data_IF_272688922713
#
_entry.id   IF_272688922713
#
_cell.length_a   1.000
_cell.length_b   1.000
_cell.length_c   1.000
_cell.angle_alpha   90.00
_cell.angle_beta   90.00
_cell.angle_gamma   90.00
#
_symmetry.space_group_name_H-M   'P 1'
#
loop_
_entity.id
_entity.type
_entity.pdbx_description
1 polymer ?
#
# COMPACT_ATOMS: atom_id res chain seq x y z
N UNK A 1 -2.31 4.02 5.21
CA UNK A 1 -1.26 3.52 3.54
C UNK A 1 -0.16 3.13 4.07
N UNK A 2 0.27 2.84 3.20
CA UNK A 2 2.22 2.48 3.45
C UNK A 2 2.67 2.82 2.15
N UNK A 3 3.74 3.18 2.34
CA UNK A 3 4.21 3.91 1.58
C UNK A 3 5.81 3.58 1.51
N UNK A 4 6.60 2.79 0.67
CA UNK A 4 7.69 2.49 -0.04
C UNK A 4 8.55 3.76 -0.08
N UNK A 5 9.98 3.93 0.48
CA UNK A 5 10.96 5.00 0.33
C UNK A 5 12.24 4.45 -0.31
N UNK A 6 12.54 4.57 -1.46
CA UNK A 6 13.71 4.18 -2.06
C UNK A 6 14.67 5.61 -2.40
N UNK A 7 15.34 5.16 -1.26
CA UNK A 7 16.91 6.38 -1.44
C UNK A 7 17.92 6.22 -1.15
N UNK A 8 19.06 5.76 -1.51
CA UNK A 8 20.38 5.38 -0.93
C UNK A 8 21.28 6.54 -0.22
N UNK A 9 21.18 7.49 -0.04
CA UNK A 9 21.38 8.11 0.81
C UNK A 9 20.56 8.37 2.57
N UNK A 10 20.78 7.65 3.45
CA UNK A 10 20.42 7.49 4.58
C UNK A 10 19.62 8.47 5.62
N UNK A 11 20.07 9.89 5.30
CA UNK A 11 19.89 11.03 5.89
C UNK A 11 18.62 11.57 5.12
N UNK A 12 18.63 11.37 3.76
CA UNK A 12 17.74 12.16 2.87
C UNK A 12 16.44 11.27 2.79
N UNK A 13 16.91 9.89 2.86
CA UNK A 13 15.90 9.05 3.66
C UNK A 13 14.70 9.11 4.33
N UNK A 14 15.63 9.06 6.14
CA UNK A 14 14.68 9.82 7.22
C UNK A 14 14.19 11.30 6.50
N UNK A 15 14.76 12.06 6.16
CA UNK A 15 14.08 13.47 6.00
C UNK A 15 12.57 12.89 5.15
N UNK A 16 12.40 12.45 4.57
CA UNK A 16 11.82 12.07 3.37
C UNK A 16 10.65 11.63 4.68
N UNK A 17 11.21 10.19 5.21
CA UNK A 17 10.11 9.92 6.54
C UNK A 17 9.68 10.36 7.08
N UNK A 18 10.42 11.07 7.82
CA UNK A 18 9.66 12.70 8.58
C UNK A 18 8.73 13.52 8.03
N UNK A 19 8.84 13.79 6.55
CA UNK A 19 8.22 14.51 6.34
C UNK A 19 6.25 14.04 6.13
N UNK A 20 6.36 12.86 5.84
CA UNK A 20 5.01 12.01 5.70
C UNK A 20 4.83 10.68 6.72
N UNK A 21 5.86 10.85 7.70
CA UNK A 21 5.27 9.77 8.42
C UNK A 21 4.14 10.17 9.16
N UNK A 22 3.70 11.09 9.71
CA UNK A 22 2.16 11.25 10.09
C UNK A 22 1.15 11.51 9.45
N UNK A 23 0.98 11.10 8.18
CA UNK A 23 0.05 10.64 7.39
C UNK A 23 0.07 9.19 6.95
N UNK A 24 1.34 8.75 6.89
CA UNK A 24 1.73 7.03 5.62
C UNK A 24 2.84 6.23 6.70
N UNK A 25 2.31 5.10 6.82
CA UNK A 25 2.97 4.07 7.28
C UNK A 25 4.04 3.47 6.67
N UNK A 26 5.80 3.71 6.88
CA UNK A 26 7.00 3.96 6.05
C UNK A 26 7.70 2.77 5.64
N UNK A 27 8.18 2.16 4.97
CA UNK A 27 9.43 1.44 5.23
C UNK A 27 10.53 1.91 4.11
N UNK A 28 11.85 1.95 4.17
CA UNK A 28 12.81 2.38 3.20
C UNK A 28 13.63 1.19 3.05
N UNK A 29 13.95 1.32 1.49
CA UNK A 29 15.01 0.65 0.85
C UNK A 29 16.15 1.41 0.24
N UNK A 30 17.32 1.16 -0.17
CA UNK A 30 18.46 1.67 0.34
C UNK A 30 19.43 1.50 -0.97
N UNK A 31 19.00 0.65 -1.95
CA UNK A 31 19.15 -0.14 -3.65
C UNK A 31 18.24 -0.33 -3.84
N UNK A 32 18.38 -0.42 -5.58
CA UNK A 32 17.35 -0.84 -6.45
C UNK A 32 16.68 -2.32 -5.97
N UNK A 33 17.79 -3.39 -5.96
CA UNK A 33 17.24 -4.58 -5.29
C UNK A 33 16.34 -4.60 -4.52
N UNK A 34 16.96 -4.14 -3.71
CA UNK A 34 15.97 -4.38 -2.27
C UNK A 34 14.43 -3.95 -2.54
N UNK A 35 14.54 -2.67 -3.42
CA UNK A 35 13.70 -1.94 -3.64
C UNK A 35 12.53 -2.51 -4.37
N UNK A 36 12.90 -3.07 -5.83
CA UNK A 36 12.70 -4.22 -6.28
C UNK A 36 12.07 -5.63 -5.53
N UNK A 37 12.76 -5.71 -4.70
CA UNK A 37 12.52 -6.98 -4.14
C UNK A 37 10.88 -6.88 -3.29
N UNK A 38 11.07 -5.53 -2.43
CA UNK A 38 10.25 -5.38 -1.02
C UNK A 38 8.70 -5.01 -2.14
N UNK A 39 8.85 -4.24 -3.28
CA UNK A 39 8.34 -3.07 -4.22
C UNK A 39 6.77 -4.74 -4.86
N UNK A 40 7.85 -5.75 -4.77
CA UNK A 40 7.36 -7.33 -5.85
C UNK A 40 5.69 -7.57 -5.17
N UNK A 41 6.00 -7.25 -4.14
CA UNK A 41 4.98 -8.09 -2.77
C UNK A 41 3.45 -7.07 -2.84
N UNK A 42 3.56 -6.02 -3.94
CA UNK A 42 2.49 -5.40 -4.23
C UNK A 42 1.66 -5.01 -2.93
N UNK A 43 2.45 -4.62 -1.42
CA UNK A 43 1.50 -4.38 -0.38
C UNK A 43 1.36 -2.69 0.19
N UNK A 44 2.26 -2.01 -1.05
CA UNK A 44 2.67 -0.70 -0.49
C UNK A 44 0.97 0.31 -1.72
N UNK A 45 0.71 1.27 -1.25
CA UNK A 45 -0.31 2.22 -1.32
C UNK A 45 0.77 3.79 -2.66
N UNK A 46 2.12 3.40 -1.93
CA UNK A 46 2.81 4.12 -3.34
C UNK A 46 4.33 3.89 -3.00
N UNK A 47 4.87 4.25 -4.01
CA UNK A 47 6.22 3.94 -3.76
C UNK A 47 6.80 5.35 -4.00
N UNK A 48 8.27 6.18 -3.49
CA UNK A 48 8.71 7.01 -3.52
C UNK A 48 10.32 6.73 -3.93
N UNK A 49 10.47 7.00 -5.10
CA UNK A 49 11.44 6.07 -6.06
C UNK A 49 12.71 7.07 -6.35
N UNK A 50 13.92 7.14 -6.05
CA UNK A 50 15.10 7.91 -7.06
C UNK A 50 15.88 6.61 -7.72
N UNK A 51 15.92 8.01 -8.73
CA UNK A 51 16.33 7.17 -10.10
C UNK A 51 17.73 6.78 -9.79
N UNK A 52 18.98 7.15 -8.92
CA UNK A 52 20.29 7.29 -9.02
C UNK A 52 20.71 6.30 -8.00
N UNK A 53 20.27 4.98 -7.84
CA UNK A 53 20.80 3.96 -6.94
C UNK A 53 21.78 2.87 -7.40
N UNK A 54 22.28 2.30 -6.32
CA UNK A 54 23.16 1.81 -6.12
C UNK A 54 22.62 0.18 -6.59
N UNK A 55 23.05 -0.39 -7.75
CA UNK A 55 23.02 -1.94 -7.69
C UNK A 55 22.02 -2.15 -8.87
N UNK A 56 21.00 -1.50 -8.93
CA UNK A 56 20.05 -1.35 -9.98
C UNK A 56 19.54 0.25 -10.07
N UNK A 57 19.67 0.45 -11.48
CA UNK A 57 18.64 2.02 -11.05
C UNK A 57 17.28 2.10 -10.75
N UNK A 58 16.80 3.29 -10.63
CA UNK A 58 15.44 3.45 -10.41
C UNK A 58 14.61 3.35 -11.82
N UNK A 59 14.93 3.31 -12.98
CA UNK A 59 14.17 2.99 -14.17
C UNK A 59 13.94 1.77 -14.27
N UNK A 60 15.47 0.51 -14.02
CA UNK A 60 15.07 -0.59 -13.66
C UNK A 60 13.98 -1.19 -13.23
N UNK A 61 13.89 -0.21 -11.85
CA UNK A 61 13.40 -1.36 -10.68
C UNK A 61 11.97 -0.67 -11.31
N UNK A 62 11.71 0.55 -11.95
CA UNK A 62 9.99 0.60 -12.32
C UNK A 62 9.94 0.08 -13.59
N UNK A 63 10.79 -0.33 -14.52
CA UNK A 63 10.59 -1.27 -15.54
C UNK A 63 10.03 -2.69 -15.45
N UNK A 64 10.87 -3.30 -14.16
CA UNK A 64 10.32 -4.37 -13.43
C UNK A 64 9.39 -4.75 -13.29
N UNK A 65 9.33 -3.39 -12.32
CA UNK A 65 7.67 -3.43 -11.75
C UNK A 65 7.06 -3.43 -12.34
N UNK A 66 6.80 -2.80 -13.72
CA UNK A 66 5.84 -2.81 -14.55
C UNK A 66 5.71 -3.80 -15.52
N UNK A 67 6.40 -4.41 -15.86
CA UNK A 67 6.61 -6.11 -16.07
C UNK A 67 6.11 -7.18 -15.56
N UNK A 68 6.22 -7.47 -14.48
CA UNK A 68 5.65 -7.69 -13.05
C UNK A 68 4.02 -7.80 -12.65
N UNK A 69 3.50 -6.66 -13.62
CA UNK A 69 2.02 -5.84 -13.33
C UNK A 69 2.10 -5.62 -12.19
N UNK A 70 3.36 -5.16 -11.69
CA UNK A 70 2.81 -4.01 -9.75
C UNK A 70 2.36 -2.84 -10.23
N UNK A 71 1.45 -2.89 -10.15
CA UNK A 71 0.53 -1.12 -10.57
C UNK A 71 0.57 -0.23 -9.23
N UNK A 72 0.96 -0.60 -8.23
CA UNK A 72 1.37 0.25 -7.44
C UNK A 72 2.08 1.54 -8.11
N UNK A 73 1.38 3.15 -7.41
CA UNK A 73 2.18 4.10 -8.25
C UNK A 73 3.53 4.97 -7.71
N UNK A 74 3.91 5.18 -8.78
CA UNK A 74 5.04 5.76 -8.10
C UNK A 74 5.50 6.84 -8.71
N UNK A 75 5.83 7.99 -7.53
CA UNK A 75 6.33 8.90 -7.76
C UNK A 75 8.05 9.18 -7.50
N UNK A 76 8.46 9.63 -8.67
CA UNK A 76 9.84 9.24 -9.26
C UNK A 76 10.44 10.41 -8.16
N UNK A 77 11.27 10.40 -7.25
CA UNK A 77 12.04 12.20 -6.49
C UNK A 77 13.41 11.69 -6.82
N UNK A 78 14.19 12.78 -7.96
CA UNK A 78 15.57 12.59 -8.50
C UNK A 78 16.13 13.76 -8.60
N UNK A 79 17.16 14.22 -8.22
CA UNK A 79 18.16 15.12 -8.58
C UNK A 79 18.06 15.69 -10.47
N UNK A 80 17.55 14.38 -10.78
CA UNK A 80 17.60 14.41 -12.41
C UNK A 80 16.24 15.47 -13.06
N UNK A 81 16.48 16.70 -14.16
CA UNK A 81 15.58 17.36 -13.94
C UNK A 81 15.54 18.40 -15.98
N UNK A 82 16.08 16.73 -16.35
CA UNK A 82 15.98 17.79 -18.08
C UNK A 82 14.66 16.59 -18.46
N UNK A 83 14.27 17.45 -19.44
CA UNK A 83 12.92 17.08 -19.86
C UNK A 83 13.27 15.45 -20.72
N UNK A 84 13.43 15.16 -20.80
CA UNK A 84 14.16 13.79 -21.55
C UNK A 84 14.30 13.12 -20.47
N UNK A 85 15.01 13.03 -18.97
CA UNK A 85 14.67 12.11 -18.02
C UNK A 85 13.08 11.98 -17.57
N UNK A 86 12.74 13.21 -17.36
CA UNK A 86 10.67 13.31 -17.08
C UNK A 86 10.23 12.42 -17.94
N UNK A 87 10.25 12.67 -19.40
CA UNK A 87 9.68 11.85 -20.32
C UNK A 87 9.74 10.35 -20.01
N UNK A 88 11.00 9.90 -20.07
CA UNK A 88 11.25 8.74 -19.97
C UNK A 88 10.86 8.35 -18.90
N UNK A 89 10.85 8.95 -17.07
CA UNK A 89 10.33 8.42 -16.56
C UNK A 89 8.74 7.42 -16.22
N UNK A 90 8.30 8.74 -17.10
CA UNK A 90 6.56 8.68 -17.52
C UNK A 90 6.21 7.52 -18.43
N UNK A 91 7.28 7.35 -19.44
CA UNK A 91 7.33 6.31 -20.81
C UNK A 91 7.42 4.88 -19.92
N UNK A 92 8.20 5.06 -18.62
CA UNK A 92 8.30 3.53 -18.09
C UNK A 92 7.42 3.34 -17.42
N UNK A 93 6.28 4.21 -17.14
CA UNK A 93 5.07 4.18 -16.17
C UNK A 93 5.05 4.17 -14.56
N UNK A 94 6.12 5.57 -14.62
CA UNK A 94 5.40 6.74 -13.41
C UNK A 94 4.30 7.26 -13.26
N UNK A 95 3.66 7.60 -12.14
CA UNK A 95 2.84 8.67 -11.98
C UNK A 95 2.80 9.83 -11.54
N UNK A 96 3.76 10.32 -11.31
CA UNK A 96 4.62 11.30 -10.97
C UNK A 96 5.73 11.46 -10.83
N UNK A 97 6.37 12.84 -10.93
CA UNK A 97 7.97 13.21 -11.10
C UNK A 97 8.16 14.54 -10.24
N UNK A 98 8.91 14.86 -9.11
CA UNK A 98 9.37 15.83 -8.38
C UNK A 98 11.03 15.53 -8.28
N UNK A 99 11.90 16.98 -8.39
CA UNK A 99 12.55 17.25 -8.77
C UNK A 99 13.22 17.71 -7.29
N UNK A 100 14.44 17.05 -6.78
CA UNK A 100 15.69 17.67 -5.44
C UNK A 100 16.09 18.80 -5.89
N UNK A 101 16.48 19.74 -5.45
CA UNK A 101 15.55 19.97 -3.88
C UNK A 101 14.15 20.06 -4.33
N UNK A 102 13.01 19.84 -3.11
CA UNK A 102 11.94 20.07 -3.20
C UNK A 102 11.27 20.61 -1.55
N UNK A 103 10.15 21.02 -1.62
CA UNK A 103 9.35 21.15 -0.46
C UNK A 103 8.21 20.39 0.36
N UNK A 104 8.53 19.82 1.52
CA UNK A 104 7.68 19.09 1.81
C UNK A 104 6.30 19.21 1.27
N UNK A 105 5.42 20.37 1.78
CA UNK A 105 4.05 20.09 0.86
C UNK A 105 3.65 19.92 -0.30
N UNK A 106 4.73 20.19 -1.25
CA UNK A 106 4.25 19.42 -2.48
C UNK A 106 5.05 18.18 -2.65
N UNK A 107 5.33 17.61 -1.91
CA UNK A 107 5.91 16.30 -2.10
C UNK A 107 4.82 15.32 -1.67
N UNK A 108 4.28 15.83 -0.41
CA UNK A 108 3.14 15.33 0.00
C UNK A 108 1.82 15.65 -0.51
N UNK A 109 1.47 16.72 -1.22
CA UNK A 109 0.63 17.00 -2.43
C UNK A 109 0.51 15.78 -3.58
N UNK A 110 1.44 15.86 -4.20
CA UNK A 110 1.88 14.88 -5.11
C UNK A 110 1.55 13.14 -4.76
N UNK A 111 2.24 13.00 -3.56
CA UNK A 111 2.19 11.60 -3.31
C UNK A 111 0.52 11.21 -2.90
N UNK A 112 -0.01 12.36 -2.18
CA UNK A 112 -1.72 11.70 -2.12
C UNK A 112 -2.24 12.13 -3.37
N UNK A 113 -2.30 13.04 -4.41
CA UNK A 113 -2.43 12.67 -5.75
C UNK A 113 -2.30 11.35 -6.48
N UNK A 114 -1.55 11.10 -6.76
CA UNK A 114 -1.17 9.83 -7.29
C UNK A 114 -1.63 8.48 -6.47
N UNK A 115 -1.56 8.51 -4.82
CA UNK A 115 -2.50 7.25 -4.14
C UNK A 115 -4.35 7.68 -4.53
N UNK A 116 -4.76 8.91 -4.71
CA UNK A 116 -5.79 8.83 -5.06
C UNK A 116 -6.74 8.71 -6.31
N UNK A 117 -5.59 8.89 -7.23
CA UNK A 117 -6.16 8.61 -8.81
C UNK A 117 -6.20 6.97 -8.48
N UNK A 118 -5.00 6.27 -8.60
CA UNK A 118 -4.63 4.76 -8.15
C UNK A 118 -5.93 3.83 -7.44
N UNK A 119 -6.39 4.41 -6.03
CA UNK A 119 -7.47 4.22 -5.68
C UNK A 119 -9.31 4.36 -6.40
N UNK A 120 -9.36 5.19 -7.55
CA UNK A 120 -10.53 5.59 -7.62
C UNK A 120 -10.74 6.94 -7.13
N UNK A 121 -11.55 7.60 -7.90
CA UNK A 121 -11.75 8.83 -7.22
C UNK A 121 -12.25 8.83 -6.17
N UNK A 122 -11.72 9.11 -5.40
CA UNK A 122 -12.44 9.91 -3.96
C UNK A 122 -11.94 8.55 -3.16
N UNK A 123 -10.72 8.29 -2.28
CA UNK A 123 -10.98 8.12 -1.12
C UNK A 123 -12.02 8.46 -0.43
N UNK A 124 -13.31 7.81 -0.38
CA UNK A 124 -14.37 8.32 0.36
C UNK A 124 -13.67 7.57 1.69
N UNK A 125 -13.98 8.72 3.47
CA UNK A 125 -13.75 8.43 4.14
C UNK A 125 -13.90 7.01 4.59
N UNK A 126 -15.06 6.94 3.73
CA UNK A 126 -15.72 5.25 3.75
C UNK A 126 -15.69 3.86 2.95
N UNK A 127 -15.26 2.83 2.80
CA UNK A 127 -15.29 1.84 1.86
C UNK A 127 -16.60 1.34 2.52
N UNK A 128 -17.27 1.03 1.18
CA UNK A 128 -18.50 0.02 0.86
C UNK A 128 -18.59 -1.07 0.49
N UNK A 129 -19.21 -2.05 0.97
CA UNK A 129 -19.25 -3.44 0.26
C UNK A 129 -20.68 -4.23 0.97
N UNK A 130 -21.15 -3.75 -0.42
CA UNK A 130 -22.89 -4.03 -0.37
C UNK A 130 -23.43 -3.00 1.00
N UNK A 131 -24.28 -3.65 2.06
CA UNK A 131 -24.62 -2.84 3.20
C UNK A 131 -23.25 -2.57 4.60
N UNK A 132 -22.21 -3.17 4.09
CA UNK A 132 -21.26 -2.93 4.96
C UNK A 132 -20.24 -1.89 4.67
N UNK A 133 -20.01 -0.68 5.79
CA UNK A 133 -19.74 0.54 5.44
C UNK A 133 -17.95 0.30 6.57
N UNK A 134 -17.03 0.73 6.39
CA UNK A 134 -15.97 1.11 6.46
C UNK A 134 -15.70 2.78 6.71
N UNK A 135 -15.75 3.44 7.77
CA UNK A 135 -14.93 4.47 8.21
C UNK A 135 -13.49 4.85 8.52
N UNK A 136 -13.03 4.90 8.01
CA UNK A 136 -11.35 4.77 7.58
C UNK A 136 -10.87 5.90 8.51
N UNK A 137 -11.18 6.73 8.71
CA UNK A 137 -10.27 8.06 9.88
C UNK A 137 -10.87 7.79 10.72
N UNK A 138 -12.38 6.93 11.63
CA UNK A 138 -12.65 6.70 12.77
C UNK A 138 -12.52 5.21 13.22
N UNK A 139 -11.99 4.88 11.69
CA UNK A 139 -11.92 2.92 12.17
C UNK A 139 -13.10 2.22 12.49
N UNK A 140 -14.67 2.93 12.73
CA UNK A 140 -15.52 2.22 12.92
C UNK A 140 -16.21 1.60 11.31
N UNK A 141 -16.78 0.31 11.92
CA UNK A 141 -17.58 -0.53 11.13
C UNK A 141 -19.19 -0.38 11.17
N UNK A 142 -19.86 -0.04 10.46
CA UNK A 142 -21.48 -0.37 10.14
C UNK A 142 -21.91 -1.54 9.20
N UNK A 143 -22.50 -1.74 9.81
CA UNK A 143 -23.84 -2.74 8.83
C UNK A 143 -25.24 -2.29 8.80
N UNK A 144 -25.85 -2.46 7.65
CA UNK A 144 -27.08 -1.99 7.75
C UNK A 144 -27.51 -0.43 8.54
N UNK A 145 -26.74 0.28 8.46
CA UNK A 145 -26.42 1.46 9.82
C UNK A 145 -26.55 1.59 11.14
N UNK A 146 -26.12 -0.25 11.52
CA UNK A 146 -25.74 -0.82 12.96
C UNK A 146 -24.50 -0.54 12.94
N UNK A 147 -23.53 0.22 13.85
CA UNK A 147 -22.53 -0.45 14.35
C UNK A 147 -21.88 -1.34 15.11
N UNK A 148 -20.60 -1.92 14.05
CA UNK A 148 -20.08 -3.27 14.90
C UNK A 148 -18.86 -3.22 15.29
N UNK A 149 -18.33 -4.00 16.61
CA UNK A 149 -17.03 -3.81 16.74
C UNK A 149 -16.12 -4.49 15.95
N UNK A 150 -15.09 -4.02 15.77
CA UNK A 150 -14.12 -4.97 15.21
C UNK A 150 -12.60 -4.48 16.04
N UNK A 151 -11.84 -5.24 16.51
CA UNK A 151 -10.61 -5.40 16.90
C UNK A 151 -9.55 -4.74 15.62
N UNK A 152 -8.75 -4.17 16.23
CA UNK A 152 -7.83 -3.01 15.07
C UNK A 152 -7.23 -3.82 14.09
N UNK A 153 -6.30 -5.00 14.26
CA UNK A 153 -6.28 -5.73 13.08
C UNK A 153 -7.56 -6.43 12.26
N UNK A 154 -8.48 -7.27 12.52
CA UNK A 154 -9.64 -7.55 11.90
C UNK A 154 -10.39 -6.20 11.12
N UNK A 155 -10.12 -4.83 11.24
CA UNK A 155 -10.67 -3.80 10.14
C UNK A 155 -9.75 -3.47 9.45
N UNK A 156 -8.22 -3.49 9.92
CA UNK A 156 -6.95 -3.60 9.22
C UNK A 156 -7.65 -4.39 8.17
N UNK A 157 -7.67 -6.42 8.16
CA UNK A 157 -7.62 -7.45 7.08
C UNK A 157 -8.67 -6.81 6.45
N UNK A 158 -9.86 -6.55 6.59
CA UNK A 158 -11.11 -6.36 6.36
C UNK A 158 -11.13 -4.87 5.29
N UNK A 159 -10.48 -3.97 5.60
CA UNK A 159 -10.35 -2.67 4.88
C UNK A 159 -9.32 -3.29 3.93
N UNK A 160 -8.30 -3.94 3.76
CA UNK A 160 -7.31 -4.09 2.70
C UNK A 160 -7.69 -5.73 1.59
N UNK A 161 -8.74 -6.23 2.24
CA UNK A 161 -9.78 -7.36 1.59
C UNK A 161 -10.79 -6.54 0.65
N UNK A 162 -11.32 -5.33 1.02
CA UNK A 162 -12.38 -4.58 0.27
C UNK A 162 -11.67 -3.59 -0.83
N UNK A 163 -10.66 -3.19 -0.66
CA UNK A 163 -10.01 -2.60 -1.45
C UNK A 163 -8.90 -3.65 -2.65
N UNK A 164 -9.27 -5.09 -2.71
CA UNK A 164 -8.78 -5.60 -3.39
C UNK A 164 -9.54 -6.79 -3.80
N UNK A 165 -11.26 -6.31 -3.67
CA UNK A 165 -12.08 -7.70 -4.03
C UNK A 165 -12.02 -7.64 -5.39
N UNK A 166 -12.28 -9.27 -5.22
CA UNK A 166 -12.01 -10.21 -6.05
C UNK A 166 -10.79 -10.45 -6.20
N UNK A 167 -9.28 -10.39 -5.64
CA UNK A 167 -8.41 -10.47 -5.63
C UNK A 167 -7.82 -11.55 -4.29
N UNK A 168 -6.73 -12.71 -4.76
CA UNK A 168 -6.56 -13.55 -3.64
C UNK A 168 -5.45 -12.48 -3.02
N UNK A 169 -5.46 -12.36 -2.09
CA UNK A 169 -4.23 -11.69 -1.05
C UNK A 169 -3.73 -13.01 -0.33
N UNK A 170 -2.29 -13.14 -0.23
CA UNK A 170 -1.66 -14.15 0.23
C UNK A 170 -1.89 -13.64 2.23
N UNK A 171 -1.62 -15.22 2.49
CA UNK A 171 -1.43 -14.83 4.02
C UNK A 171 0.12 -13.80 4.19
N UNK A 172 1.04 -14.10 3.56
CA UNK A 172 2.19 -12.94 3.75
C UNK A 172 2.05 -11.81 3.36
N UNK A 173 0.99 -11.57 2.38
CA UNK A 173 0.78 -10.24 2.10
C UNK A 173 -0.24 -9.60 3.22
N UNK A 174 -0.38 -9.90 3.60
CA UNK A 174 -1.65 -9.77 5.10
C UNK A 174 -0.95 -9.31 5.71
N UNK A 175 0.30 -10.09 6.08
CA UNK A 175 1.28 -10.03 7.34
C UNK A 175 2.16 -9.22 6.93
N UNK A 176 2.77 -8.86 6.41
CA UNK A 176 3.50 -7.57 5.75
C UNK A 176 3.24 -6.06 5.57
N UNK A 177 1.87 -6.52 4.76
CA UNK A 177 0.89 -5.19 4.65
C UNK A 177 0.76 -4.43 6.20
N UNK A 178 -0.15 -5.70 6.94
CA UNK A 178 -0.67 -5.27 8.70
C UNK A 178 0.37 -5.21 9.49
N UNK A 179 1.75 -6.18 9.95
CA UNK A 179 2.52 -6.23 10.45
C UNK A 179 3.67 -5.70 10.43
N UNK A 180 4.25 -5.49 9.25
CA UNK A 180 5.60 -5.33 8.56
C UNK A 180 6.34 -6.38 8.71
N UNK A 181 8.05 -6.05 7.89
CA UNK A 181 8.68 -7.36 7.52
C UNK A 181 9.56 -7.14 9.31
N UNK A 182 9.20 -6.39 9.86
CA UNK A 182 10.15 -6.59 11.34
C UNK A 182 9.92 -7.15 12.58
N UNK A 183 8.43 -7.42 12.20
CA UNK A 183 7.29 -7.89 13.36
C UNK A 183 8.32 -9.65 13.89
N UNK A 184 8.35 -9.15 15.14
CA UNK A 184 8.74 -10.89 16.16
C UNK A 184 7.44 -11.74 16.06
N UNK A 185 6.35 -11.75 15.27
CA UNK A 185 5.13 -12.40 14.84
C UNK A 185 5.30 -13.37 14.17
N UNK A 186 4.51 -14.42 13.68
CA UNK A 186 4.72 -15.50 12.34
C UNK A 186 3.29 -14.79 11.77
N UNK A 187 3.60 -15.62 10.16
CA UNK A 187 1.88 -15.02 9.69
C UNK A 187 0.85 -15.93 9.90
N UNK A 188 1.29 -17.22 11.28
CA UNK A 188 0.06 -17.65 11.93
C UNK A 188 -1.28 -16.93 12.57
N UNK A 189 -0.27 -15.82 12.83
CA UNK A 189 -1.23 -14.72 13.52
C UNK A 189 -2.77 -14.34 12.54
N UNK A 190 -2.09 -14.18 10.83
CA UNK A 190 -3.08 -13.85 10.05
C UNK A 190 -4.39 -14.99 10.21
N UNK A 191 -4.21 -15.73 10.45
CA UNK A 191 -5.44 -17.02 10.62
C UNK A 191 -6.38 -16.55 11.79
N UNK A 192 -5.64 -16.26 12.61
CA UNK A 192 -6.23 -16.25 14.19
C UNK A 192 -7.14 -14.61 13.64
N UNK A 193 -7.02 -13.32 13.50
CA UNK A 193 -7.64 -12.41 12.59
C UNK A 193 -8.51 -12.75 12.22
N UNK A 194 -8.43 -13.76 10.97
CA UNK A 194 -9.00 -14.01 9.82
C UNK A 194 -10.36 -14.20 10.25
N UNK A 195 -10.25 -15.39 11.18
CA UNK A 195 -11.29 -16.33 11.73
C UNK A 195 -11.80 -15.65 12.86
N UNK A 196 -11.24 -14.53 13.76
CA UNK A 196 -12.12 -13.36 14.37
C UNK A 196 -12.52 -12.55 13.56
N UNK A 197 -12.54 -12.55 12.64
CA UNK A 197 -12.91 -11.05 11.98
C UNK A 197 -14.30 -12.05 10.98
N UNK A 198 -14.08 -13.65 10.46
CA UNK A 198 -15.38 -13.96 10.16
C UNK A 198 -16.74 -14.29 11.19
N UNK A 199 -15.99 -15.06 12.16
CA UNK A 199 -16.85 -14.97 13.25
C UNK A 199 -17.61 -13.65 14.00
N UNK A 200 -16.88 -13.17 13.91
CA UNK A 200 -17.37 -11.25 14.26
C UNK A 200 -18.96 -11.15 12.80
N UNK A 201 -18.37 -11.27 11.75
CA UNK A 201 -19.45 -10.93 10.51
C UNK A 201 -20.17 -11.62 10.53
N UNK A 202 -19.91 -13.09 10.68
CA UNK A 202 -21.41 -14.26 10.80
C UNK A 202 -22.21 -13.79 11.44
N UNK A 203 -22.38 -12.95 12.35
CA UNK A 203 -23.53 -12.56 13.17
C UNK A 203 -24.48 -11.46 12.18
N UNK A 204 -24.12 -11.54 11.30
CA UNK A 204 -24.58 -10.42 10.29
C UNK A 204 -24.66 -10.85 8.85
N UNK A 205 -24.52 -11.91 8.56
CA UNK A 205 -24.07 -13.10 7.33
C UNK A 205 -23.16 -12.56 6.10
N UNK A 206 -21.98 -11.84 7.03
CA UNK A 206 -21.11 -11.32 5.77
C UNK A 206 -20.11 -12.22 5.74
N UNK A 207 -19.86 -13.14 6.88
CA UNK A 207 -18.79 -14.56 6.54
C UNK A 207 -18.75 -14.95 5.17
N UNK A 208 -19.65 -15.41 4.40
CA UNK A 208 -19.75 -15.93 3.18
C UNK A 208 -19.13 -15.57 2.14
N UNK A 209 -18.94 -13.76 2.71
CA UNK A 209 -18.19 -13.51 1.12
C UNK A 209 -16.42 -13.33 1.30
N UNK A 210 -16.05 -13.60 2.42
CA UNK A 210 -14.58 -13.81 2.73
C UNK A 210 -14.55 -15.09 2.46
N UNK A 211 -13.72 -15.37 1.12
CA UNK A 211 -13.69 -16.70 1.34
C UNK A 211 -12.13 -17.01 1.70
N UNK A 212 -11.85 -18.16 1.75
CA UNK A 212 -10.31 -18.82 2.28
C UNK A 212 -10.01 -20.29 1.20
N UNK A 213 -9.20 -19.61 0.67
CA UNK A 213 -8.63 -20.35 -0.44
C UNK A 213 -7.20 -21.07 0.42
N UNK A 214 -7.58 -22.16 0.48
CA UNK A 214 -6.55 -23.26 1.28
C UNK A 214 -5.23 -23.27 0.91
N UNK A 215 -4.36 -22.96 1.76
CA UNK A 215 -2.57 -22.91 1.12
C UNK A 215 -1.96 -21.77 0.90
N UNK A 216 -3.28 -20.97 0.71
CA UNK A 216 -2.88 -19.48 0.03
C UNK A 216 -3.16 -17.97 0.78
N UNK A 217 -4.69 -18.16 1.03
CA UNK A 217 -4.82 -16.84 1.88
C UNK A 217 -6.49 -16.92 1.82
N UNK A 218 -6.74 -15.22 1.90
CA UNK A 218 -8.16 -14.92 1.92
C UNK A 218 -8.25 -13.81 0.59
N UNK A 219 -9.79 -13.57 0.37
CA UNK A 219 -10.48 -12.87 -0.91
C UNK A 219 -11.66 -12.43 -0.39
N UNK A 220 -12.03 -11.40 -0.50
CA UNK A 220 -13.68 -10.73 -0.36
C UNK A 220 -14.28 -11.13 -2.20
N UNK A 221 -15.29 -11.29 -2.16
CA UNK A 221 -16.23 -11.69 -3.45
C UNK A 221 -17.30 -11.57 -3.00
N UNK A 222 -18.82 -11.15 -4.26
CA UNK A 222 -19.90 -11.36 -4.32
C UNK A 222 -20.61 -12.56 -4.08
#
# INVERSE_FOLDING_TARGET
>A
MKVLIVEDERTLSDTIKQCICKKFDTEQAYDGYEAYMMAKENIYDAIILDLMLPEMSGYDVLLKLRENKVVTPVLILTAKDTLNDKLKGFNYGADDYLVKPFEREELLARLEAIIRRTNGAYKQDELEFKDLKLNIKSRRTFIKDKEITLQGKQFDILEYLINSKGTIITKEQIFDKIWGFDSFTTTNVVEVYASGLRKTLKQYGYDKYIKTIRGVGYMITD
#
